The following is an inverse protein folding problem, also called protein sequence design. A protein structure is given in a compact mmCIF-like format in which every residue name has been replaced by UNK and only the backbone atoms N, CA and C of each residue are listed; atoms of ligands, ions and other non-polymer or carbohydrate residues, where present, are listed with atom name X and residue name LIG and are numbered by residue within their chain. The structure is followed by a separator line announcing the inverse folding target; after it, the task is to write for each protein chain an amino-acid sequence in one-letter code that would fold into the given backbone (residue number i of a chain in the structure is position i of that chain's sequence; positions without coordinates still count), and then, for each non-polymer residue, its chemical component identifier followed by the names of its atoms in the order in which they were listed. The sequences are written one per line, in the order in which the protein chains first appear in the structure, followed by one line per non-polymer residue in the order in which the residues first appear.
data_IF_371721244267
#
_entry.id   IF_371721244267
#
_cell.length_a   1.000
_cell.length_b   1.000
_cell.length_c   1.000
_cell.angle_alpha   90.00
_cell.angle_beta   90.00
_cell.angle_gamma   90.00
#
_symmetry.space_group_name_H-M   'P 1'
#
loop_
_entity.id
_entity.type
_entity.pdbx_description
1 polymer ?
#
# COMPACT_ATOMS: atom_id res chain seq x y z
N UNK A 1 -5.67 -39.71 -19.18
CA UNK A 1 -5.37 -39.15 -18.02
C UNK A 1 -6.54 -38.24 -17.52
N UNK A 2 -7.66 -37.93 -16.15
CA UNK A 2 -8.05 -36.64 -16.15
C UNK A 2 -7.04 -35.68 -15.70
N UNK A 3 -7.50 -34.73 -16.10
CA UNK A 3 -6.62 -33.63 -15.09
C UNK A 3 -7.53 -32.83 -14.41
N UNK A 4 -6.63 -33.03 -12.95
CA UNK A 4 -6.92 -32.65 -11.83
C UNK A 4 -6.76 -30.93 -11.57
N UNK A 5 -7.73 -30.14 -10.94
CA UNK A 5 -6.99 -28.94 -10.90
C UNK A 5 -7.47 -28.30 -9.45
N UNK A 6 -7.04 -27.28 -9.16
CA UNK A 6 -6.94 -26.88 -7.73
C UNK A 6 -7.47 -25.33 -8.03
N UNK A 7 -8.29 -25.30 -7.02
CA UNK A 7 -9.15 -23.60 -7.19
C UNK A 7 -8.30 -22.53 -6.21
N UNK A 8 -7.49 -21.98 -6.68
CA UNK A 8 -6.86 -20.47 -6.23
C UNK A 8 -7.49 -19.24 -6.24
N UNK A 9 -7.85 -18.67 -4.57
CA UNK A 9 -8.32 -17.67 -4.95
C UNK A 9 -7.25 -16.48 -3.93
N UNK A 10 -6.90 -15.21 -4.78
CA UNK A 10 -6.75 -14.42 -4.00
C UNK A 10 -7.38 -13.04 -3.95
N UNK A 11 -7.24 -12.39 -3.31
CA UNK A 11 -7.53 -11.45 -2.99
C UNK A 11 -6.96 -9.97 -2.79
N UNK A 12 -6.92 -8.71 -2.68
CA UNK A 12 -6.86 -7.40 -3.02
C UNK A 12 -7.44 -6.41 -2.16
N UNK A 13 -7.18 -5.72 -1.16
CA UNK A 13 -7.71 -5.00 -0.18
C UNK A 13 -7.00 -3.48 -0.44
N UNK A 14 -7.49 -2.51 -0.53
CA UNK A 14 -7.31 -1.29 -0.92
C UNK A 14 -8.10 -0.41 0.28
N UNK A 15 -7.50 0.16 1.25
CA UNK A 15 -7.87 1.20 2.00
C UNK A 15 -7.66 2.69 2.05
N UNK A 16 -8.49 3.34 2.27
CA UNK A 16 -8.33 4.66 2.15
C UNK A 16 -8.25 5.68 3.72
N UNK A 17 -7.19 5.35 4.32
CA UNK A 17 -6.72 6.08 5.43
C UNK A 17 -7.41 7.48 5.95
N UNK A 18 -7.74 7.71 7.23
CA UNK A 18 -8.71 9.02 7.76
C UNK A 18 -7.26 9.12 8.85
N UNK A 19 -6.26 10.27 7.35
CA UNK A 19 -4.99 10.86 7.78
C UNK A 19 -5.54 12.13 7.38
N UNK A 20 -4.86 13.34 8.09
CA UNK A 20 -4.50 14.78 7.93
C UNK A 20 -4.33 14.82 6.42
N UNK A 21 -3.02 14.45 6.20
CA UNK A 21 -2.20 14.32 5.31
C UNK A 21 -2.15 13.36 4.25
N UNK A 22 -1.68 13.21 2.79
CA UNK A 22 -1.34 12.12 2.44
C UNK A 22 0.26 11.34 3.13
N UNK A 23 0.08 10.34 1.65
CA UNK A 23 1.39 9.15 2.76
C UNK A 23 2.41 9.66 2.65
N UNK A 24 2.81 10.15 1.54
CA UNK A 24 4.42 10.84 1.21
C UNK A 24 4.36 12.07 0.99
N UNK A 25 3.76 13.32 1.49
CA UNK A 25 3.93 14.80 1.49
C UNK A 25 2.70 15.34 2.94
N UNK A 26 3.21 16.56 2.53
CA UNK A 26 2.27 17.34 4.00
C UNK A 26 0.71 17.64 3.24
N UNK A 27 0.54 17.76 2.07
CA UNK A 27 -0.49 17.79 1.16
C UNK A 27 -1.68 17.37 2.25
N UNK A 28 -2.61 17.98 2.36
CA UNK A 28 -4.10 18.28 2.72
C UNK A 28 -5.24 16.59 2.34
N UNK A 29 -5.43 15.95 3.36
CA UNK A 29 -6.24 15.18 2.39
C UNK A 29 -8.34 15.30 2.55
N UNK A 30 -8.26 16.46 2.57
CA UNK A 30 -9.79 16.96 3.01
C UNK A 30 -10.08 16.80 1.42
N UNK A 31 -11.23 16.83 1.75
CA UNK A 31 -12.26 16.77 0.20
C UNK A 31 -13.30 18.10 0.15
N UNK A 32 -13.23 17.91 -1.31
CA UNK A 32 -13.44 18.93 -1.58
C UNK A 32 -13.06 20.79 -1.75
N UNK A 33 -11.52 20.54 -1.47
CA UNK A 33 -10.42 21.55 -2.17
C UNK A 33 -10.57 21.96 -3.54
N UNK A 34 -10.49 22.96 -4.17
CA UNK A 34 -10.22 23.54 -5.70
C UNK A 34 -9.55 22.78 -5.79
N UNK A 35 -9.55 22.28 -7.56
CA UNK A 35 -8.43 21.70 -8.10
C UNK A 35 -6.96 22.03 -8.07
N UNK A 36 -6.02 21.39 -8.63
CA UNK A 36 -4.83 21.46 -7.99
C UNK A 36 -4.00 22.05 -6.58
N UNK A 37 -4.70 22.64 -5.47
CA UNK A 37 -5.04 22.94 -4.46
C UNK A 37 -4.01 21.94 -3.31
N UNK A 38 -4.84 20.91 -3.39
CA UNK A 38 -3.65 19.65 -2.73
C UNK A 38 -2.53 19.01 -3.17
N UNK A 39 -1.84 19.90 -3.91
CA UNK A 39 -0.16 19.61 -4.49
C UNK A 39 0.91 20.05 -4.18
N UNK A 40 2.02 19.31 -3.91
CA UNK A 40 3.51 19.98 -3.91
C UNK A 40 4.26 19.00 -5.15
N UNK A 41 5.51 19.47 -5.16
CA UNK A 41 6.52 19.24 -5.83
C UNK A 41 6.74 17.24 -5.92
N UNK A 42 6.36 17.09 -4.48
CA UNK A 42 6.31 15.38 -3.96
C UNK A 42 5.30 14.61 -4.43
N UNK A 43 4.24 15.18 -4.33
CA UNK A 43 3.10 14.10 -4.93
C UNK A 43 2.58 14.30 -6.18
N UNK A 44 3.35 15.36 -6.81
CA UNK A 44 3.74 15.67 -8.51
C UNK A 44 4.98 15.09 -9.02
N UNK A 45 6.05 14.54 -8.63
CA UNK A 45 6.95 13.62 -8.94
C UNK A 45 8.18 14.60 -9.57
N UNK A 46 7.97 15.60 -9.40
CA UNK A 46 8.94 17.10 -9.82
C UNK A 46 10.43 15.99 -9.71
N UNK A 47 11.25 16.41 -10.42
CA UNK A 47 12.73 16.24 -10.25
C UNK A 47 13.20 16.89 -8.63
N UNK A 48 13.97 15.91 -8.12
CA UNK A 48 14.73 16.13 -7.04
C UNK A 48 13.93 15.81 -5.58
N UNK A 49 12.65 16.12 -6.01
CA UNK A 49 11.84 15.75 -4.83
C UNK A 49 11.99 14.54 -4.23
N UNK A 50 12.15 14.15 -3.06
CA UNK A 50 11.80 12.99 -2.04
C UNK A 50 10.69 12.50 -0.84
N UNK A 51 9.80 11.48 -1.57
CA UNK A 51 8.62 11.44 -0.13
C UNK A 51 9.17 11.72 0.85
N UNK A 52 8.14 12.18 1.93
CA UNK A 52 8.25 12.04 3.33
C UNK A 52 7.23 11.18 3.81
N UNK A 53 7.35 10.13 4.43
CA UNK A 53 6.76 9.02 4.91
C UNK A 53 6.07 9.74 6.45
N UNK A 54 4.27 9.60 6.03
CA UNK A 54 3.55 9.59 7.00
C UNK A 54 3.69 8.80 8.74
N UNK A 55 3.79 9.15 9.62
CA UNK A 55 4.11 8.55 10.54
C UNK A 55 2.41 7.91 11.39
N UNK A 56 1.20 8.98 11.11
CA UNK A 56 0.14 7.89 11.27
C UNK A 56 -0.29 7.30 10.38
N UNK A 57 0.05 6.70 9.13
CA UNK A 57 0.01 5.74 8.27
C UNK A 57 0.45 4.57 8.90
N UNK A 58 1.89 4.50 9.20
CA UNK A 58 2.75 3.51 9.97
C UNK A 58 2.29 3.28 11.01
N UNK A 59 1.50 3.90 11.86
CA UNK A 59 0.85 3.57 13.41
C UNK A 59 -0.48 2.93 12.58
N UNK A 60 -1.16 3.21 11.44
CA UNK A 60 -2.22 2.53 11.08
C UNK A 60 -1.87 1.18 10.35
N UNK A 61 -1.02 1.12 9.41
CA UNK A 61 -0.72 -0.34 8.88
C UNK A 61 -0.34 -0.88 9.78
N UNK A 62 0.49 -0.75 11.06
CA UNK A 62 0.96 -1.46 11.83
C UNK A 62 -0.33 -2.24 12.68
N UNK A 63 -1.43 -1.61 13.14
CA UNK A 63 -2.61 -1.99 13.71
C UNK A 63 -2.87 -2.49 12.91
N UNK A 64 -2.80 -2.47 11.60
CA UNK A 64 -3.66 -3.64 10.72
C UNK A 64 -3.19 -4.58 10.54
N UNK A 65 -2.23 -4.57 10.16
CA UNK A 65 -1.00 -5.63 10.73
C UNK A 65 -1.09 -7.08 12.27
N UNK A 66 -1.54 -6.03 13.16
CA UNK A 66 -1.71 -6.89 14.18
C UNK A 66 -2.71 -7.06 14.31
N UNK A 67 -3.85 -6.84 13.93
CA UNK A 67 -5.44 -6.82 13.88
C UNK A 67 -5.71 -8.58 12.88
N UNK A 68 -4.39 -8.81 11.96
CA UNK A 68 -4.41 -9.61 10.90
C UNK A 68 -3.66 -10.81 11.21
N UNK A 69 -2.72 -10.83 12.96
CA UNK A 69 -1.61 -12.17 13.21
C UNK A 69 -0.57 -11.84 12.41
N UNK A 70 -0.31 -10.77 11.68
CA UNK A 70 0.86 -10.62 11.15
C UNK A 70 1.90 -10.30 11.90
N UNK A 71 3.06 -10.55 11.14
CA UNK A 71 4.59 -10.41 11.70
C UNK A 71 4.96 -9.11 11.45
N UNK A 72 5.27 -7.98 11.98
CA UNK A 72 6.18 -7.03 11.54
C UNK A 72 7.43 -6.69 11.53
N UNK A 73 7.52 -6.02 10.21
CA UNK A 73 8.79 -6.49 9.49
C UNK A 73 9.72 -4.69 10.30
N UNK A 74 10.81 -5.23 10.95
CA UNK A 74 11.85 -3.71 11.44
C UNK A 74 12.14 -3.46 10.67
N UNK A 75 12.84 -3.90 9.65
CA UNK A 75 13.90 -3.61 8.51
C UNK A 75 12.93 -3.32 7.13
N UNK A 76 11.81 -2.70 7.19
CA UNK A 76 11.19 -2.11 5.69
C UNK A 76 11.92 -1.54 4.57
N UNK A 77 11.69 -1.73 3.50
CA UNK A 77 11.61 -0.21 2.46
C UNK A 77 10.66 -0.29 1.41
N UNK A 78 10.63 1.02 1.39
CA UNK A 78 9.81 1.11 -0.20
C UNK A 78 10.31 1.00 -1.64
N UNK A 79 9.40 0.36 -2.63
CA UNK A 79 9.86 0.21 -4.00
C UNK A 79 8.77 1.13 -4.54
N UNK A 80 9.82 1.62 -5.97
CA UNK A 80 8.89 2.03 -6.91
C UNK A 80 8.38 1.23 -7.90
N UNK A 81 7.26 0.77 -8.14
CA UNK A 81 5.96 0.24 -9.42
C UNK A 81 6.00 1.78 -10.44
N UNK A 82 6.78 1.44 -11.45
CA UNK A 82 6.80 2.64 -12.45
C UNK A 82 5.84 1.91 -13.42
N UNK A 83 4.84 2.72 -14.01
CA UNK A 83 4.21 2.37 -15.02
C UNK A 83 3.89 4.07 -15.61
N UNK A 84 3.53 3.74 -17.23
CA UNK A 84 3.07 5.22 -18.17
C UNK A 84 1.97 5.62 -18.24
N UNK A 85 1.41 6.22 -18.04
CA UNK A 85 0.08 7.07 -18.45
C UNK A 85 -0.22 8.42 -18.40
N UNK A 86 -0.43 9.05 -19.61
CA UNK A 86 -0.22 10.09 -20.31
C UNK A 86 -0.95 11.53 -19.15
N UNK A 87 -1.69 10.84 -18.19
CA UNK A 87 -2.73 11.11 -17.06
C UNK A 87 -1.71 10.95 -15.88
N UNK A 88 -0.70 10.72 -15.68
CA UNK A 88 -0.25 10.26 -14.69
C UNK A 88 1.70 11.04 -14.65
N UNK A 89 1.41 12.19 -14.18
CA UNK A 89 2.62 12.50 -14.24
C UNK A 89 4.08 12.40 -13.53
N UNK A 90 3.99 11.63 -12.22
CA UNK A 90 4.96 11.02 -11.26
C UNK A 90 5.29 9.96 -12.11
N UNK A 91 4.18 9.20 -13.10
CA UNK A 91 5.03 7.72 -13.68
C UNK A 91 5.31 6.52 -12.89
N UNK A 92 5.22 6.58 -11.76
CA UNK A 92 5.26 5.46 -10.71
C UNK A 92 4.53 5.60 -9.25
N UNK A 93 4.05 4.65 -8.92
CA UNK A 93 3.69 4.22 -7.64
C UNK A 93 4.65 3.95 -6.50
N UNK A 94 4.69 4.59 -5.24
CA UNK A 94 5.67 3.94 -4.18
C UNK A 94 4.81 2.87 -3.80
N UNK A 95 5.60 1.41 -3.05
CA UNK A 95 4.80 0.11 -2.78
C UNK A 95 5.66 -0.42 -2.03
N UNK A 96 5.67 -1.45 -1.51
CA UNK A 96 6.64 -2.56 -0.99
C UNK A 96 6.45 -3.81 -1.29
N UNK A 97 7.20 -4.82 -2.57
CA UNK A 97 7.12 -5.82 -2.42
C UNK A 97 8.02 -6.84 -1.94
N UNK A 98 9.17 -6.38 -1.39
CA UNK A 98 10.45 -7.05 -0.80
C UNK A 98 10.40 -7.22 0.60
N UNK A 99 10.34 -6.11 1.10
CA UNK A 99 10.49 -5.90 2.45
C UNK A 99 8.74 -4.87 2.91
N UNK A 100 7.79 -5.55 2.82
CA UNK A 100 6.61 -5.04 3.34
C UNK A 100 6.75 -4.75 4.65
N UNK A 101 5.80 -3.84 5.08
CA UNK A 101 5.55 -3.20 6.59
C UNK A 101 5.14 -4.51 7.30
N UNK A 102 4.11 -5.67 6.88
CA UNK A 102 4.19 -7.17 7.57
C UNK A 102 3.86 -8.17 6.54
N UNK A 103 4.19 -8.97 7.25
CA UNK A 103 3.83 -10.20 6.14
C UNK A 103 3.03 -11.59 7.50
N UNK A 104 3.12 -12.69 6.43
CA UNK A 104 2.92 -13.89 7.10
C UNK A 104 1.43 -13.65 8.09
N UNK A 105 0.63 -12.93 7.69
CA UNK A 105 -0.94 -12.76 8.20
C UNK A 105 -1.69 -13.57 7.93
N UNK A 106 -3.07 -13.73 8.16
CA UNK A 106 -4.24 -14.50 8.42
C UNK A 106 -5.44 -13.99 8.95
N UNK A 107 -6.74 -14.23 8.98
CA UNK A 107 -8.01 -14.09 9.11
C UNK A 107 -8.64 -15.76 9.43
N UNK A 108 -8.72 -15.56 10.79
CA UNK A 108 -9.66 -16.96 10.60
C UNK A 108 -11.07 -17.02 9.98
N UNK A 109 -12.25 -17.96 9.76
CA UNK A 109 -13.07 -18.18 9.33
C UNK A 109 -13.81 -19.33 9.82
N UNK A 110 -15.04 -19.34 9.93
CA UNK A 110 -14.98 -20.82 10.50
C UNK A 110 -15.16 -22.00 9.48
N UNK A 111 -14.75 -21.95 8.48
CA UNK A 111 -14.34 -23.42 7.87
C UNK A 111 -13.35 -22.94 6.76
N UNK A 112 -12.35 -21.92 6.71
CA UNK A 112 -11.19 -21.77 5.99
C UNK A 112 -10.46 -20.70 7.10
N UNK A 113 -9.67 -20.38 6.24
CA UNK A 113 -8.52 -19.71 7.09
C UNK A 113 -8.36 -18.44 5.24
N UNK A 114 -8.12 -17.26 6.00
CA UNK A 114 -7.45 -16.61 4.63
C UNK A 114 -6.39 -16.24 5.15
N UNK A 115 -5.13 -16.03 4.42
CA UNK A 115 -3.65 -16.30 4.78
C UNK A 115 -3.11 -15.05 3.49
N UNK A 116 -1.97 -14.40 4.30
CA UNK A 116 -1.28 -13.48 3.08
C UNK A 116 -0.52 -14.47 2.46
N UNK A 117 -0.66 -14.51 0.84
CA UNK A 117 0.08 -15.22 0.29
C UNK A 117 1.08 -14.06 -0.26
N UNK A 118 2.17 -14.14 -0.14
CA UNK A 118 3.54 -13.62 -0.88
C UNK A 118 3.20 -14.25 -2.52
N UNK A 119 2.81 -13.27 -3.41
CA UNK A 119 2.72 -13.50 -4.57
C UNK A 119 4.29 -13.22 -5.37
N UNK A 120 4.92 -14.07 -4.83
CA UNK A 120 6.30 -13.84 -5.72
C UNK A 120 5.98 -13.88 -7.39
N UNK A 121 5.77 -12.88 -7.89
CA UNK A 121 5.47 -12.90 -9.46
C UNK A 121 6.94 -12.99 -10.22
#
# INVERSE_FOLDING_TARGET
MSKTYETVIGLEVHVELATKTKIFCGCSTAFGGAPNTHTCPVCTGMPGSLPVLNKAVVEKAVAVGLATNCTITQNCKFDRKNYFYPDNPQNYQISQLYLPICHDGYVAVSYTHLRAHETGA
#
